data_IF_486484401116
#
_entry.id   IF_486484401116
#
_cell.length_a   1.000
_cell.length_b   1.000
_cell.length_c   1.000
_cell.angle_alpha   90.00
_cell.angle_beta   90.00
_cell.angle_gamma   90.00
#
_symmetry.space_group_name_H-M   'P 1'
#
loop_
_entity.id
_entity.type
_entity.pdbx_description
1 polymer ?
#
# COMPACT_ATOMS: atom_id res chain seq x y z
N UNK A 1 -14.19 17.41 -12.61
CA UNK A 1 -13.14 16.98 -13.74
C UNK A 1 -11.93 16.00 -12.57
N UNK A 2 -11.49 16.46 -11.55
CA UNK A 2 -10.55 15.67 -10.95
C UNK A 2 -10.51 14.40 -10.58
N UNK A 3 -11.66 14.24 -10.73
CA UNK A 3 -11.70 12.66 -9.82
C UNK A 3 -11.39 11.47 -10.56
N UNK A 4 -11.11 11.24 -11.93
CA UNK A 4 -10.40 10.39 -13.08
C UNK A 4 -9.05 10.38 -12.56
N UNK A 5 -8.34 11.21 -12.41
CA UNK A 5 -6.66 11.27 -12.07
C UNK A 5 -6.40 10.28 -10.82
N UNK A 6 -7.14 10.64 -10.12
CA UNK A 6 -6.68 9.33 -9.03
C UNK A 6 -6.48 8.08 -9.20
N UNK A 7 -7.97 7.68 -9.67
CA UNK A 7 -8.13 6.22 -10.41
C UNK A 7 -7.50 5.41 -10.94
N UNK A 8 -6.37 6.97 -12.06
CA UNK A 8 -5.30 5.87 -13.21
C UNK A 8 -4.15 6.29 -12.10
N UNK A 9 -3.56 7.42 -11.63
CA UNK A 9 -2.45 7.16 -10.73
C UNK A 9 -1.86 5.86 -9.82
N UNK A 10 -3.23 5.26 -8.67
CA UNK A 10 -3.58 4.24 -8.29
C UNK A 10 -3.05 2.99 -9.25
N UNK A 11 -3.85 2.82 -10.30
CA UNK A 11 -3.64 1.90 -11.03
C UNK A 11 -2.20 1.85 -11.47
N UNK A 12 -1.59 2.29 -11.71
CA UNK A 12 -0.36 2.72 -12.30
C UNK A 12 0.55 2.60 -11.36
N UNK A 13 0.41 2.90 -10.15
CA UNK A 13 1.32 2.27 -9.01
C UNK A 13 0.89 1.00 -8.92
N UNK A 14 -0.35 0.55 -8.75
CA UNK A 14 -0.10 -0.87 -8.87
C UNK A 14 0.32 -2.04 -9.73
N UNK A 15 0.48 -1.71 -10.87
CA UNK A 15 0.76 -2.18 -12.15
C UNK A 15 2.52 -2.03 -12.20
N UNK A 16 3.04 -0.94 -11.74
CA UNK A 16 4.37 -0.55 -11.52
C UNK A 16 4.66 -1.40 -10.75
N UNK A 17 4.44 -1.34 -9.08
CA UNK A 17 4.50 -2.47 -8.00
C UNK A 17 4.87 -3.78 -8.49
N UNK A 18 3.72 -4.43 -9.31
CA UNK A 18 3.57 -6.09 -9.68
C UNK A 18 4.95 -6.52 -10.47
N UNK A 19 5.17 -5.80 -11.80
CA UNK A 19 5.65 -5.35 -12.27
C UNK A 19 7.46 -5.45 -11.81
N UNK A 20 7.45 -4.88 -10.43
CA UNK A 20 8.95 -4.76 -10.18
C UNK A 20 8.83 -5.15 -9.13
N UNK A 21 8.12 -5.95 -8.34
CA UNK A 21 7.60 -7.38 -7.66
C UNK A 21 8.18 -8.55 -8.56
N UNK A 22 8.05 -8.89 -9.60
CA UNK A 22 8.23 -9.65 -10.72
C UNK A 22 9.30 -9.87 -11.10
N UNK A 23 9.77 -8.58 -11.03
CA UNK A 23 11.37 -8.00 -11.50
C UNK A 23 11.83 -8.96 -10.74
N UNK A 24 12.12 -8.40 -9.30
CA UNK A 24 13.07 -8.63 -8.21
C UNK A 24 12.53 -10.04 -7.96
N UNK A 25 11.66 -11.01 -8.12
CA UNK A 25 11.84 -12.10 -8.08
C UNK A 25 12.54 -13.00 -8.65
N UNK A 26 12.28 -12.54 -10.06
CA UNK A 26 13.32 -13.22 -11.43
C UNK A 26 15.17 -12.79 -10.78
N UNK A 27 15.29 -11.51 -10.68
CA UNK A 27 16.63 -11.52 -9.91
C UNK A 27 17.04 -12.37 -8.73
N UNK A 28 16.19 -12.19 -7.79
CA UNK A 28 16.27 -13.54 -6.38
C UNK A 28 16.29 -14.71 -6.86
N UNK A 29 15.33 -15.30 -7.40
CA UNK A 29 15.74 -16.70 -8.06
C UNK A 29 17.05 -16.76 -9.09
N UNK A 30 17.07 -15.83 -10.07
CA UNK A 30 18.40 -16.05 -10.16
C UNK A 30 19.65 -16.25 -9.72
N UNK A 31 19.60 -15.32 -8.87
CA UNK A 31 20.66 -15.12 -7.74
C UNK A 31 21.05 -16.56 -7.21
N UNK A 32 19.60 -17.20 -6.74
CA UNK A 32 19.81 -18.37 -5.87
C UNK A 32 20.14 -19.59 -6.72
N UNK A 33 20.03 -19.44 -7.93
CA UNK A 33 20.79 -20.26 -8.94
C UNK A 33 22.60 -20.44 -9.24
N UNK A 34 22.51 -19.26 -8.86
CA UNK A 34 24.17 -18.72 -9.02
C UNK A 34 24.95 -18.82 -7.65
N UNK A 35 24.28 -18.69 -7.07
CA UNK A 35 25.12 -19.18 -5.72
C UNK A 35 25.34 -20.24 -5.30
N UNK A 36 26.67 -20.89 -5.81
CA UNK A 36 26.84 -22.59 -5.81
C UNK A 36 28.35 -21.88 -5.31
N UNK A 37 29.32 -22.95 -4.49
CA UNK A 37 30.48 -22.98 -3.68
C UNK A 37 31.74 -22.76 -4.49
N UNK A 38 31.25 -22.23 -5.88
CA UNK A 38 32.50 -21.61 -6.75
C UNK A 38 32.24 -20.00 -6.15
N UNK A 39 30.68 -19.50 -6.22
CA UNK A 39 30.57 -17.90 -6.02
C UNK A 39 31.09 -17.51 -4.71
N UNK A 40 30.63 -18.93 -3.70
CA UNK A 40 30.94 -18.70 -2.04
C UNK A 40 32.21 -18.38 -2.09
N UNK A 41 32.81 -19.48 -2.46
CA UNK A 41 34.88 -19.57 -2.61
C UNK A 41 35.29 -18.14 -3.26
N UNK A 42 34.62 -17.52 -4.56
CA UNK A 42 35.15 -16.62 -5.24
C UNK A 42 35.10 -15.42 -3.89
N UNK A 43 33.95 -15.01 -3.26
CA UNK A 43 33.98 -14.07 -2.25
C UNK A 43 34.54 -13.93 -0.95
N UNK A 44 34.76 -15.16 -0.74
CA UNK A 44 35.37 -15.74 0.47
C UNK A 44 34.43 -16.12 1.73
N UNK A 45 33.44 -16.37 1.36
CA UNK A 45 32.32 -16.59 2.18
C UNK A 45 32.62 -17.84 3.38
N UNK A 46 32.13 -17.59 4.62
CA UNK A 46 31.93 -18.71 5.41
C UNK A 46 30.72 -19.38 5.17
N UNK A 47 30.46 -21.03 5.31
CA UNK A 47 28.99 -21.72 5.25
C UNK A 47 27.96 -21.27 6.02
N UNK A 48 28.40 -20.30 7.40
CA UNK A 48 27.00 -19.42 7.87
C UNK A 48 26.61 -18.60 6.98
N UNK A 49 27.62 -17.63 6.16
CA UNK A 49 27.00 -16.68 6.08
C UNK A 49 26.49 -17.15 4.23
N UNK A 50 27.23 -18.33 3.31
CA UNK A 50 26.55 -18.87 2.58
C UNK A 50 25.01 -19.48 2.72
N UNK A 51 25.06 -19.76 4.13
CA UNK A 51 23.25 -20.22 4.46
C UNK A 51 22.59 -19.01 5.23
N UNK A 52 23.02 -17.95 5.35
CA UNK A 52 22.24 -17.12 5.93
C UNK A 52 21.81 -16.06 5.00
N UNK A 53 22.62 -15.69 3.43
CA UNK A 53 22.18 -15.24 2.25
C UNK A 53 21.19 -15.91 1.51
N UNK A 54 21.38 -17.51 1.44
CA UNK A 54 20.55 -18.19 0.64
C UNK A 54 19.21 -18.67 1.72
N UNK A 55 19.44 -18.63 2.71
CA UNK A 55 17.64 -18.24 3.73
C UNK A 55 16.73 -16.73 3.19
N UNK A 56 17.94 -15.72 3.05
CA UNK A 56 17.60 -14.59 3.27
C UNK A 56 17.02 -14.46 1.38
N UNK A 57 17.59 -15.08 0.70
CA UNK A 57 16.63 -15.19 -0.52
C UNK A 57 15.87 -15.92 -0.39
N UNK A 58 15.64 -16.83 -0.18
CA UNK A 58 14.36 -17.87 -0.12
C UNK A 58 13.41 -16.81 0.43
N UNK A 59 13.35 -16.64 1.68
CA UNK A 59 12.29 -15.10 2.55
C UNK A 59 12.12 -14.20 1.69
N UNK A 60 13.31 -13.48 1.21
CA UNK A 60 12.78 -12.62 -0.01
C UNK A 60 11.79 -13.14 -1.45
N UNK A 61 12.19 -13.83 -1.97
CA UNK A 61 11.11 -14.83 -3.43
C UNK A 61 9.71 -15.15 -2.55
N UNK A 62 9.87 -15.52 -0.96
CA UNK A 62 8.33 -15.51 -0.62
C UNK A 62 7.46 -14.20 -0.27
N UNK A 63 8.59 -12.99 -0.13
CA UNK A 63 8.19 -11.70 0.17
C UNK A 63 7.43 -11.17 -1.38
N UNK A 64 8.36 -11.52 -2.13
CA UNK A 64 7.97 -11.12 -3.85
C UNK A 64 6.27 -11.57 -4.08
N UNK A 65 6.33 -12.98 -3.66
CA UNK A 65 5.34 -13.22 -4.18
C UNK A 65 4.10 -12.83 -3.12
N UNK A 66 3.97 -12.68 -1.72
CA UNK A 66 3.53 -12.25 -1.05
C UNK A 66 2.78 -10.68 -1.77
N UNK A 67 3.52 -9.80 -1.84
CA UNK A 67 4.01 -8.69 -2.47
C UNK A 67 3.09 -8.51 -3.45
N UNK A 68 3.04 -9.02 -4.49
CA UNK A 68 2.84 -9.33 -6.31
C UNK A 68 1.30 -9.61 -5.85
N UNK A 69 0.88 -10.52 -4.93
CA UNK A 69 -0.67 -11.18 -4.85
C UNK A 69 -1.43 -9.89 -4.21
N UNK A 70 -0.66 -8.97 -3.43
CA UNK A 70 -1.33 -7.71 -3.13
C UNK A 70 -1.50 -6.84 -3.91
N UNK A 71 -0.28 -6.59 -4.93
CA UNK A 71 -0.60 -5.60 -6.08
C UNK A 71 -1.81 -6.05 -6.57
N UNK A 72 -1.88 -7.46 -7.11
CA UNK A 72 -2.89 -8.10 -7.98
C UNK A 72 -4.28 -8.38 -7.48
N UNK A 73 -4.34 -7.82 -6.23
CA UNK A 73 -5.33 -7.88 -5.11
C UNK A 73 -6.27 -6.08 -5.33
N UNK A 74 -5.08 -5.14 -5.02
CA UNK A 74 -5.07 -3.83 -5.08
C UNK A 74 -5.74 -3.20 -6.51
N UNK A 75 -5.16 -4.32 -7.95
CA UNK A 75 -5.31 -3.85 -9.09
C UNK A 75 -6.88 -4.31 -9.70
N UNK A 76 -7.04 -5.49 -9.38
CA UNK A 76 -8.65 -5.97 -9.09
C UNK A 76 -9.41 -5.82 -8.34
N UNK A 77 -9.41 -4.89 -6.92
CA UNK A 77 -9.94 -4.23 -6.55
C UNK A 77 -10.70 -2.72 -7.11
N UNK A 78 -9.63 -1.98 -7.39
CA UNK A 78 -9.74 -0.90 -7.92
C UNK A 78 -10.65 -1.19 -9.55
N UNK A 79 -10.43 -2.20 -10.36
CA UNK A 79 -11.02 -2.52 -11.48
C UNK A 79 -12.54 -3.05 -11.02
N UNK A 80 -13.39 -3.61 -10.16
CA UNK A 80 -13.92 -4.57 -9.65
C UNK A 80 -15.19 -2.96 -8.75
N UNK A 81 -14.37 -2.05 -8.38
CA UNK A 81 -14.66 -1.33 -7.14
C UNK A 81 -14.85 -1.96 -6.16
N UNK A 82 -14.45 -3.16 -5.66
CA UNK A 82 -14.57 -3.95 -4.53
C UNK A 82 -13.25 -3.52 -3.45
N UNK A 83 -14.30 -3.05 -2.27
CA UNK A 83 -13.53 -2.15 -1.22
C UNK A 83 -13.05 -3.19 -0.50
N UNK A 84 -13.65 -4.64 -0.19
CA UNK A 84 -12.95 -5.32 0.61
C UNK A 84 -11.91 -5.74 0.55
N UNK A 85 -11.05 -5.83 -1.33
CA UNK A 85 -10.29 -6.44 -1.42
C UNK A 85 -9.05 -5.33 -1.55
N UNK A 86 -9.19 -4.07 -1.61
CA UNK A 86 -8.94 -2.93 -1.63
C UNK A 86 -7.97 -2.45 -0.19
N UNK A 87 -9.22 -3.00 0.65
CA UNK A 87 -8.50 -2.89 1.84
C UNK A 87 -7.07 -3.34 2.52
N UNK A 88 -7.77 -4.78 2.21
CA UNK A 88 -6.93 -5.96 2.50
C UNK A 88 -5.53 -5.28 2.03
N UNK A 89 -4.82 -4.81 1.46
CA UNK A 89 -3.65 -4.63 0.58
C UNK A 89 -3.51 -3.12 1.34
N UNK A 90 -4.13 -2.43 1.63
CA UNK A 90 -3.77 -0.54 2.91
C UNK A 90 -3.32 -1.68 4.27
N UNK A 91 -4.39 -2.32 4.66
CA UNK A 91 -3.74 -2.86 6.15
C UNK A 91 -2.51 -3.31 5.78
N UNK A 92 -2.02 -4.41 4.93
CA UNK A 92 -0.74 -4.79 4.50
C UNK A 92 0.05 -3.83 4.78
N UNK A 93 -0.19 -2.78 3.52
CA UNK A 93 1.13 -1.59 3.26
C UNK A 93 0.71 -1.07 4.75
N UNK A 94 -0.03 -0.36 5.43
CA UNK A 94 0.33 0.01 7.36
C UNK A 94 1.31 -0.87 7.78
N UNK A 95 1.06 -2.26 7.92
CA UNK A 95 1.49 -3.10 8.36
C UNK A 95 3.13 -3.31 8.21
N UNK A 96 3.31 -3.02 6.61
CA UNK A 96 4.58 -3.63 6.15
C UNK A 96 5.77 -1.84 6.90
N UNK A 97 4.47 -0.59 6.67
CA UNK A 97 4.94 0.63 6.91
C UNK A 97 5.31 0.55 8.49
N UNK A 98 4.83 0.05 9.38
CA UNK A 98 5.04 -0.15 10.75
C UNK A 98 6.72 -0.90 11.07
N UNK A 99 6.40 -1.64 10.73
CA UNK A 99 7.80 -3.18 10.58
C UNK A 99 8.85 -2.43 9.57
N UNK A 100 8.47 -1.45 8.94
CA UNK A 100 9.75 -0.69 8.31
C UNK A 100 10.20 -0.13 9.21
N UNK A 101 9.61 0.66 10.01
CA UNK A 101 9.84 1.88 10.60
C UNK A 101 11.17 1.25 12.37
N UNK A 102 10.13 -0.24 12.71
CA UNK A 102 10.47 -0.72 13.71
C UNK A 102 11.93 -1.42 13.50
N UNK A 103 11.84 -2.17 11.98
CA UNK A 103 13.54 -2.79 11.59
C UNK A 103 14.31 -1.74 11.36
N UNK A 104 14.55 -0.60 11.10
CA UNK A 104 15.11 0.64 10.54
C UNK A 104 15.69 0.91 11.96
N UNK A 105 14.82 0.86 13.13
CA UNK A 105 15.28 1.78 14.58
C UNK A 105 16.29 0.19 15.28
N UNK A 106 15.83 -0.48 15.38
CA UNK A 106 16.61 -2.03 15.81
C UNK A 106 17.77 -1.90 14.83
N UNK A 107 17.75 -1.94 13.91
CA UNK A 107 19.01 -2.28 12.78
C UNK A 107 20.04 -1.13 13.19
N UNK A 108 19.47 0.57 13.56
CA UNK A 108 20.42 1.39 13.72
C UNK A 108 20.76 1.38 15.63
N UNK A 109 20.12 1.07 16.37
CA UNK A 109 20.31 0.22 17.91
C UNK A 109 21.71 -0.49 17.59
N UNK A 110 21.07 -1.65 17.39
CA UNK A 110 22.00 -3.17 16.31
C UNK A 110 23.39 -2.58 16.45
N UNK A 111 23.68 -1.89 15.36
CA UNK A 111 24.93 -1.30 14.75
C UNK A 111 25.89 0.17 15.89
N UNK A 112 25.36 0.12 16.07
CA UNK A 112 25.73 1.34 17.62
C UNK A 112 25.86 0.33 19.07
N UNK A 113 25.31 -0.45 18.86
CA UNK A 113 26.01 -1.80 20.02
C UNK A 113 27.50 -2.01 19.49
N UNK A 114 27.27 -2.87 18.26
CA UNK A 114 28.54 -3.41 17.52
C UNK A 114 29.54 -2.38 17.27
N UNK A 115 29.44 -1.32 17.43
CA UNK A 115 30.45 -0.50 17.34
C UNK A 115 31.02 0.12 16.07
N UNK A 116 30.27 -0.36 15.16
CA UNK A 116 29.96 0.80 14.09
C UNK A 116 30.17 2.07 13.96
N UNK A 117 30.96 2.65 13.11
CA UNK A 117 31.21 4.26 13.05
C UNK A 117 29.66 4.65 13.40
N UNK A 118 29.79 5.82 14.23
CA UNK A 118 28.51 6.27 14.53
C UNK A 118 27.63 6.83 13.29
N UNK A 119 28.69 7.94 12.47
CA UNK A 119 28.16 8.10 11.09
C UNK A 119 27.68 7.55 9.87
N UNK A 120 28.39 6.24 9.44
CA UNK A 120 27.32 5.32 9.01
C UNK A 120 26.77 4.26 9.19
N UNK A 121 26.20 4.20 10.79
CA UNK A 121 24.93 3.85 10.92
C UNK A 121 23.58 5.03 11.14
N UNK A 122 24.07 6.19 11.63
CA UNK A 122 22.87 7.36 11.00
C UNK A 122 23.09 7.43 9.55
N UNK A 123 23.66 7.66 8.53
CA UNK A 123 23.41 7.58 7.22
C UNK A 123 22.86 6.06 6.37
N UNK A 124 22.79 5.49 7.42
CA UNK A 124 21.92 4.18 7.28
C UNK A 124 20.69 4.12 7.57
N UNK A 125 20.40 4.40 8.77
CA UNK A 125 19.17 5.12 9.18
C UNK A 125 18.56 5.99 8.62
N UNK A 126 19.10 7.11 7.86
CA UNK A 126 18.53 8.45 7.27
C UNK A 126 18.03 7.48 5.79
N UNK A 127 18.73 7.06 5.10
CA UNK A 127 18.33 6.16 4.14
C UNK A 127 17.21 5.59 4.29
N UNK A 128 17.25 4.86 5.40
CA UNK A 128 16.15 3.83 5.54
C UNK A 128 14.90 4.62 5.95
N UNK A 129 14.69 5.65 6.61
CA UNK A 129 13.26 7.11 6.65
C UNK A 129 13.37 7.31 4.99
N UNK A 130 14.35 7.42 4.94
CA UNK A 130 14.34 8.31 2.98
C UNK A 130 13.25 7.08 2.22
N UNK A 131 13.56 6.09 2.41
CA UNK A 131 13.15 5.22 1.84
C UNK A 131 11.41 4.73 2.04
N UNK A 132 11.32 4.80 3.67
CA UNK A 132 10.17 4.55 3.85
C UNK A 132 8.69 5.65 3.63
N UNK A 133 9.63 6.77 3.66
CA UNK A 133 8.58 8.31 3.50
C UNK A 133 8.30 8.12 1.80
N UNK A 134 9.33 7.94 0.97
CA UNK A 134 9.12 7.58 -0.62
C UNK A 134 7.79 6.41 -0.75
N UNK A 135 7.81 5.57 0.34
CA UNK A 135 6.88 4.21 0.48
C UNK A 135 5.27 4.96 0.89
N UNK A 136 5.66 5.84 1.98
CA UNK A 136 3.90 6.52 1.84
C UNK A 136 3.66 7.67 0.99
N UNK A 137 4.29 7.90 0.25
CA UNK A 137 4.35 9.34 -0.59
C UNK A 137 3.54 8.07 -1.93
N UNK A 138 4.01 7.26 -2.28
CA UNK A 138 3.57 6.35 -3.55
C UNK A 138 2.23 5.81 -2.66
N UNK A 139 2.33 5.15 -1.67
CA UNK A 139 0.89 4.87 -1.24
C UNK A 139 0.14 5.89 -0.96
N UNK A 140 0.01 7.30 -1.34
CA UNK A 140 -0.96 8.28 -0.47
C UNK A 140 -2.20 7.97 -1.76
N UNK A 141 -1.94 8.06 -3.13
CA UNK A 141 -3.44 8.13 -3.49
C UNK A 141 -4.29 6.80 -4.21
N UNK A 142 -3.74 5.62 -3.17
CA UNK A 142 -4.43 4.84 -3.40
C UNK A 142 -5.22 4.78 -1.92
N UNK A 143 -4.27 5.35 -0.58
CA UNK A 143 -4.90 6.00 0.26
C UNK A 143 -6.58 6.64 0.00
N UNK A 144 -5.96 7.72 -0.69
CA UNK A 144 -7.02 8.78 -0.82
C UNK A 144 -8.29 8.19 -1.42
N UNK A 145 -7.95 7.13 -2.95
CA UNK A 145 -9.23 6.67 -3.54
C UNK A 145 -9.97 5.85 -2.61
N UNK A 146 -9.16 4.76 -1.34
CA UNK A 146 -10.09 4.40 -0.64
C UNK A 146 -10.94 4.92 0.12
N UNK A 147 -10.09 5.62 0.59
CA UNK A 147 -11.05 6.74 0.87
C UNK A 147 -12.37 7.33 0.51
N UNK A 148 -11.81 7.68 -0.10
CA UNK A 148 -13.10 7.85 -1.25
C UNK A 148 -14.50 7.71 -1.74
N UNK A 149 -14.04 5.90 -1.72
CA UNK A 149 -14.77 5.08 -1.95
C UNK A 149 -15.59 4.49 -0.73
N UNK A 150 -15.09 4.25 0.34
CA UNK A 150 -15.24 4.13 1.61
C UNK A 150 -16.08 5.31 2.29
N UNK A 151 -16.05 6.57 2.07
CA UNK A 151 -16.80 7.91 2.58
C UNK A 151 -17.72 8.08 1.56
N UNK A 152 -19.28 7.53 1.55
CA UNK A 152 -20.20 7.84 0.93
C UNK A 152 -20.31 9.42 1.27
N UNK A 153 -20.39 9.89 -0.89
CA UNK A 153 -20.60 11.39 -0.24
C UNK A 153 -21.25 12.02 0.20
N UNK A 154 -21.03 12.86 1.48
CA UNK A 154 -22.19 13.33 2.54
C UNK A 154 -23.91 13.96 1.34
N UNK A 155 -24.21 13.16 1.77
CA UNK A 155 -25.63 14.15 0.18
C UNK A 155 -25.66 14.58 0.82
N UNK A 156 -25.42 15.94 -0.19
CA UNK A 156 -25.75 17.22 0.06
C UNK A 156 -27.21 17.43 0.32
N UNK A 157 -27.14 17.86 1.64
CA UNK A 157 -28.72 17.98 2.38
C UNK A 157 -29.59 19.50 1.72
N UNK A 158 -28.83 19.87 0.55
CA UNK A 158 -29.78 20.82 -0.33
C UNK A 158 -30.10 20.59 -1.43
N UNK A 159 -31.54 20.13 -1.70
CA UNK A 159 -32.72 20.86 -1.10
C UNK A 159 -33.39 19.93 -0.58
N UNK A 160 -33.98 19.45 0.35
CA UNK A 160 -35.45 19.97 0.88
C UNK A 160 -35.89 21.12 1.24
N UNK A 161 -36.51 21.81 -0.36
CA UNK A 161 -36.93 23.14 0.22
C UNK A 161 -38.18 22.89 1.47
N UNK A 162 -38.25 23.24 2.35
CA UNK A 162 -39.72 23.75 2.53
C UNK A 162 -40.99 23.09 2.10
N UNK A 163 -41.52 21.96 2.42
CA UNK A 163 -42.86 21.90 1.46
C UNK A 163 -43.61 22.89 2.23
N UNK A 164 -43.55 23.63 1.58
CA UNK A 164 -44.45 25.42 1.88
C UNK A 164 -45.74 25.18 0.45
N UNK A 165 -46.67 24.26 0.55
CA UNK A 165 -47.27 23.97 -0.37
C UNK A 165 -47.98 22.73 -0.65
N UNK A 166 -48.96 22.22 0.62
CA UNK A 166 -50.61 22.57 -0.20
C UNK A 166 -51.32 22.34 1.29
N UNK A 167 -51.18 23.83 2.02
CA UNK A 167 -52.22 23.92 3.20
C UNK A 167 -52.78 25.29 3.24
N UNK A 168 -53.55 25.51 2.41
CA UNK A 168 -54.91 26.54 2.02
C UNK A 168 -54.98 26.55 0.75
N UNK A 169 -56.17 26.42 0.44
CA UNK A 169 -57.81 26.35 0.03
C UNK A 169 -58.44 25.13 -1.03
N UNK A 170 -59.87 25.51 -0.95
CA UNK A 170 -60.93 26.22 -0.28
C UNK A 170 -61.82 25.75 0.47
N UNK A 171 -62.70 26.28 1.98
CA UNK A 171 -63.67 26.18 2.01
C UNK A 171 -64.98 26.21 0.66
N UNK A 172 -66.11 25.29 1.12
CA UNK A 172 -67.45 25.46 1.16
C UNK A 172 -67.97 26.36 0.41
N UNK A 173 -69.40 25.68 -0.99
CA UNK A 173 -70.49 25.95 -0.34
C UNK A 173 -71.54 24.84 -0.31
N UNK A 174 -72.36 25.26 0.57
CA UNK A 174 -74.07 24.70 0.75
C UNK A 174 -74.70 24.63 -0.43
N UNK A 175 -75.27 23.56 -0.65
CA UNK A 175 -76.77 23.63 -0.99
C UNK A 175 -77.93 22.75 -0.31
N UNK A 176 -78.73 23.05 -0.27
CA UNK A 176 -80.28 22.53 0.36
C UNK A 176 -81.04 22.09 -1.02
N UNK A 177 -81.92 21.46 -0.15
CA UNK A 177 -82.74 21.24 -1.23
C UNK A 177 -83.15 19.67 -1.85
N UNK A 178 -83.83 18.27 -1.69
CA UNK A 178 -85.23 18.61 -1.41
C UNK A 178 -85.60 17.41 0.02
#
# INVERSE_FOLDING_TARGET
>A
MSCCNIRSWSLIIGWVNAVVALLVFIALVAFACVIDDNYAKENNWNEDQKNAYFAATILGCVLCVISFILNVMLIVGIYQARIKLLAIYIYAMYVSIGLGVIAAVITFIVRLIYKDPAGDAFLNFLRNLVYIAFEVIIFSPVYMLYKKITEPEPELQEHRGPSNNDSANKSTPYSGHI
#
